data_IF_586572204491
#
_entry.id   IF_586572204491
#
_cell.length_a   1.000
_cell.length_b   1.000
_cell.length_c   1.000
_cell.angle_alpha   90.00
_cell.angle_beta   90.00
_cell.angle_gamma   90.00
#
_symmetry.space_group_name_H-M   'P 1'
#
loop_
_entity.id
_entity.type
_entity.pdbx_description
1 polymer ?
#
# COMPACT_ATOMS: atom_id res chain seq x y z
N UNK A 1 1.53 24.65 -29.12
CA UNK A 1 0.78 25.27 -28.53
C UNK A 1 -0.86 24.73 -28.08
N UNK A 2 -1.11 23.42 -28.66
CA UNK A 2 -2.05 22.95 -28.61
C UNK A 2 -2.12 21.82 -27.23
N UNK A 3 -0.90 21.64 -26.58
CA UNK A 3 -0.66 20.67 -25.40
C UNK A 3 -1.21 20.79 -24.05
N UNK A 4 -1.30 22.12 -24.11
CA UNK A 4 -1.75 23.17 -22.53
C UNK A 4 -3.22 23.22 -22.49
N UNK A 5 -3.93 23.33 -23.86
CA UNK A 5 -5.28 22.92 -23.58
C UNK A 5 -5.98 21.98 -23.26
N UNK A 6 -4.97 20.59 -23.69
CA UNK A 6 -5.46 19.36 -23.26
C UNK A 6 -5.36 19.21 -21.73
N UNK A 7 -4.62 19.50 -21.46
CA UNK A 7 -3.88 19.08 -20.06
C UNK A 7 -4.69 20.21 -18.81
N UNK A 8 -4.88 21.51 -19.10
CA UNK A 8 -5.79 22.27 -18.72
C UNK A 8 -7.23 21.45 -18.00
N UNK A 9 -8.06 21.01 -19.15
CA UNK A 9 -9.00 20.75 -19.35
C UNK A 9 -8.71 19.49 -18.32
N UNK A 10 -8.14 18.60 -18.18
CA UNK A 10 -8.32 17.08 -17.30
C UNK A 10 -7.35 17.52 -15.54
N UNK A 11 -7.15 18.39 -15.59
CA UNK A 11 -6.92 19.44 -14.56
C UNK A 11 -8.31 19.38 -13.82
N UNK A 12 -8.89 20.27 -14.81
CA UNK A 12 -10.62 20.87 -14.22
C UNK A 12 -11.10 19.31 -14.18
N UNK A 13 -10.98 18.21 -15.31
CA UNK A 13 -11.75 17.31 -14.23
C UNK A 13 -11.32 16.48 -13.34
N UNK A 14 -10.16 17.01 -12.71
CA UNK A 14 -9.64 16.23 -11.22
C UNK A 14 -10.10 17.08 -10.10
N UNK A 15 -10.38 18.13 -10.43
CA UNK A 15 -11.30 19.41 -9.47
C UNK A 15 -12.73 18.90 -9.27
N UNK A 16 -13.10 18.61 -10.78
CA UNK A 16 -14.34 17.89 -10.53
C UNK A 16 -14.67 16.98 -9.48
N UNK A 17 -13.85 15.84 -10.09
CA UNK A 17 -14.13 14.28 -9.35
C UNK A 17 -13.87 14.45 -7.71
N UNK A 18 -12.69 15.63 -7.50
CA UNK A 18 -12.79 15.98 -5.79
C UNK A 18 -14.00 17.09 -5.46
N UNK A 19 -14.39 17.83 -6.45
CA UNK A 19 -15.88 18.36 -5.59
C UNK A 19 -17.04 17.43 -5.79
N UNK A 20 -17.01 15.93 -6.44
CA UNK A 20 -18.23 15.23 -6.20
C UNK A 20 -17.90 14.48 -5.17
N UNK A 21 -16.65 13.56 -5.03
CA UNK A 21 -16.07 13.47 -3.92
C UNK A 21 -16.04 13.85 -2.38
N UNK A 22 -15.97 14.77 -1.99
CA UNK A 22 -15.90 16.48 -1.42
C UNK A 22 -18.17 16.50 -0.88
N UNK A 23 -19.13 15.88 -1.98
CA UNK A 23 -20.15 16.13 -1.43
C UNK A 23 -20.47 14.56 -0.66
N UNK A 24 -20.06 13.40 -1.53
CA UNK A 24 -20.22 12.37 -0.92
C UNK A 24 -19.28 11.27 -1.20
N UNK A 25 -18.44 11.41 -0.32
CA UNK A 25 -17.24 10.71 -0.06
C UNK A 25 -17.55 9.30 0.06
N UNK A 26 -18.50 8.58 0.99
CA UNK A 26 -18.77 7.33 1.41
C UNK A 26 -18.79 6.18 0.48
N UNK A 27 -19.32 6.54 -1.00
CA UNK A 27 -19.53 5.16 -1.50
C UNK A 27 -18.05 4.66 -1.90
N UNK A 28 -17.27 5.46 -2.60
CA UNK A 28 -15.79 5.32 -3.02
C UNK A 28 -14.89 5.17 -1.87
N UNK A 29 -14.78 6.14 -0.96
CA UNK A 29 -14.05 5.31 0.48
C UNK A 29 -13.77 3.97 0.64
N UNK A 30 -15.47 3.52 0.99
CA UNK A 30 -15.53 2.53 1.56
C UNK A 30 -15.00 0.98 0.51
N UNK A 31 -15.19 0.91 -0.77
CA UNK A 31 -14.63 0.60 -1.65
C UNK A 31 -13.14 0.29 -1.32
N UNK A 32 -12.44 1.46 -0.94
CA UNK A 32 -11.29 1.20 -1.60
C UNK A 32 -10.37 1.38 0.34
N UNK A 33 -11.15 1.33 1.16
CA UNK A 33 -10.96 0.76 2.46
C UNK A 33 -11.55 -0.63 2.69
N UNK A 34 -12.37 -1.14 2.15
CA UNK A 34 -12.70 -2.50 1.91
C UNK A 34 -11.75 -3.45 1.40
N UNK A 35 -11.23 -3.16 0.08
CA UNK A 35 -10.46 -3.86 -0.72
C UNK A 35 -8.44 -3.53 -0.52
N UNK A 36 -8.09 -3.01 0.07
CA UNK A 36 -7.17 -2.54 1.11
C UNK A 36 -7.05 -2.93 2.08
N UNK A 37 -8.06 -3.20 3.16
CA UNK A 37 -8.32 -3.95 4.57
C UNK A 37 -8.22 -5.20 3.74
N UNK A 38 -8.68 -5.68 3.06
CA UNK A 38 -8.73 -7.47 2.24
C UNK A 38 -7.31 -7.65 1.87
N UNK A 39 -6.74 -6.84 1.41
CA UNK A 39 -5.14 -7.06 1.15
C UNK A 39 -4.36 -7.25 2.55
N UNK A 40 -4.78 -6.51 3.12
CA UNK A 40 -3.84 -6.26 4.40
C UNK A 40 -4.27 -7.73 5.02
N UNK A 41 -5.04 -8.13 5.21
CA UNK A 41 -5.80 -9.36 5.99
C UNK A 41 -4.85 -10.40 5.37
N UNK A 42 -4.98 -10.74 4.27
CA UNK A 42 -4.27 -11.61 3.26
C UNK A 42 -2.98 -11.65 3.55
N UNK A 43 -2.75 -10.27 3.49
CA UNK A 43 -0.96 -9.87 3.89
C UNK A 43 -0.52 -10.91 5.09
N UNK A 44 -1.09 -9.93 6.43
CA UNK A 44 -1.08 -11.16 8.01
C UNK A 44 -1.27 -12.40 8.04
N UNK A 45 -2.47 -12.84 6.99
CA UNK A 45 -2.78 -14.25 7.30
C UNK A 45 -1.30 -15.09 6.39
N UNK A 46 -0.65 -14.40 5.21
CA UNK A 46 0.40 -15.35 4.77
C UNK A 46 1.68 -15.09 5.77
N UNK A 47 1.55 -13.95 6.55
CA UNK A 47 3.04 -13.83 7.21
C UNK A 47 2.84 -14.57 8.10
N UNK A 48 1.33 -14.94 9.18
CA UNK A 48 1.07 -16.08 10.06
C UNK A 48 1.40 -17.26 9.39
N UNK A 49 0.93 -17.30 8.35
CA UNK A 49 1.54 -18.81 7.91
C UNK A 49 2.97 -19.25 7.77
N UNK A 50 3.45 -18.56 7.08
CA UNK A 50 4.96 -18.47 7.23
C UNK A 50 5.69 -18.50 8.22
N UNK A 51 5.65 -17.83 9.60
CA UNK A 51 6.13 -17.56 10.65
C UNK A 51 5.85 -18.91 11.35
N UNK A 52 4.93 -19.91 11.04
CA UNK A 52 4.32 -21.23 11.72
C UNK A 52 5.57 -22.52 10.46
N UNK A 53 5.78 -22.24 9.52
CA UNK A 53 6.35 -22.73 8.75
C UNK A 53 7.69 -22.68 8.62
N UNK A 54 8.43 -21.92 8.92
CA UNK A 54 10.11 -21.13 8.92
C UNK A 54 10.51 -21.81 10.79
N UNK A 55 11.83 -22.39 10.23
CA UNK A 55 12.28 -22.25 12.08
C UNK A 55 13.22 -20.76 12.36
N UNK A 56 12.84 -20.58 13.19
CA UNK A 56 13.57 -19.21 13.90
C UNK A 56 14.93 -19.51 14.08
N UNK A 57 15.63 -17.94 13.34
CA UNK A 57 16.57 -17.40 13.89
C UNK A 57 17.28 -17.08 14.74
N UNK A 58 17.70 -17.77 15.64
CA UNK A 58 18.59 -17.97 16.76
C UNK A 58 19.72 -16.67 16.98
N UNK A 59 20.27 -16.25 15.81
CA UNK A 59 21.11 -14.84 15.94
C UNK A 59 20.31 -13.14 15.70
N UNK A 60 18.97 -13.57 15.73
CA UNK A 60 18.32 -11.69 15.47
C UNK A 60 19.05 -10.80 16.32
N UNK A 61 19.28 -9.69 15.48
CA UNK A 61 19.23 -8.34 15.93
C UNK A 61 17.97 -8.01 16.63
N UNK A 62 18.34 -7.75 18.15
CA UNK A 62 16.87 -7.18 18.53
C UNK A 62 16.02 -6.24 17.90
N UNK A 63 14.96 -5.77 18.33
CA UNK A 63 13.71 -5.21 18.11
C UNK A 63 13.77 -3.53 19.18
N UNK A 64 13.81 -2.50 18.40
CA UNK A 64 13.13 -1.41 19.16
C UNK A 64 12.17 -1.24 19.87
N UNK A 65 12.47 -0.54 20.98
CA UNK A 65 10.93 -0.48 22.04
C UNK A 65 10.95 -1.56 22.96
N UNK A 66 11.87 -2.62 22.86
CA UNK A 66 12.14 -4.24 23.86
C UNK A 66 13.64 -3.96 24.06
N UNK A 67 14.06 -3.81 23.42
CA UNK A 67 15.37 -4.14 23.81
C UNK A 67 16.82 -2.79 23.89
N UNK A 68 15.98 -2.40 22.86
CA UNK A 68 16.48 -0.48 22.70
C UNK A 68 15.84 0.30 22.72
N UNK A 69 16.00 1.31 23.05
CA UNK A 69 15.69 2.36 23.65
C UNK A 69 14.10 3.20 22.37
N UNK A 70 13.36 3.63 22.01
CA UNK A 70 12.73 4.32 20.48
C UNK A 70 13.19 5.79 20.56
N UNK A 71 14.03 5.76 19.79
CA UNK A 71 14.37 7.38 18.95
C UNK A 71 14.10 7.71 18.02
N UNK A 72 14.50 8.58 17.62
CA UNK A 72 13.97 9.25 16.30
C UNK A 72 14.38 8.91 14.95
N UNK A 73 15.29 8.22 15.13
CA UNK A 73 16.40 7.66 13.54
C UNK A 73 15.14 6.18 13.84
N UNK A 74 14.74 5.50 14.62
CA UNK A 74 13.86 4.13 14.35
C UNK A 74 12.63 4.53 13.74
N UNK A 75 11.79 5.76 14.11
CA UNK A 75 10.81 6.68 13.46
C UNK A 75 11.06 7.22 11.93
N UNK A 76 11.93 7.63 12.09
CA UNK A 76 12.48 8.00 10.57
C UNK A 76 12.85 6.88 9.45
N UNK A 77 13.37 5.92 10.37
CA UNK A 77 13.27 4.55 9.24
C UNK A 77 12.26 3.70 8.95
N UNK A 78 11.23 3.55 10.18
CA UNK A 78 10.19 2.85 9.00
C UNK A 78 9.20 4.00 8.72
N UNK A 79 8.66 5.40 8.75
CA UNK A 79 8.67 6.40 8.15
C UNK A 79 9.12 6.19 6.19
N UNK A 80 10.43 6.14 6.05
CA UNK A 80 11.02 5.86 5.14
C UNK A 80 10.65 5.13 4.41
N UNK A 81 10.57 3.84 4.98
CA UNK A 81 10.35 2.76 4.07
C UNK A 81 8.72 2.34 3.93
N UNK A 82 7.71 3.13 4.77
CA UNK A 82 6.32 3.26 4.41
C UNK A 82 6.37 4.34 3.42
N UNK A 83 7.01 5.45 3.50
CA UNK A 83 6.90 6.21 2.20
C UNK A 83 7.57 5.83 0.92
N UNK A 84 8.50 5.37 1.16
CA UNK A 84 8.89 5.00 -0.56
C UNK A 84 8.00 3.57 -1.07
N UNK A 85 7.40 3.05 -0.36
CA UNK A 85 6.00 2.32 -0.51
C UNK A 85 4.58 3.16 -1.22
N UNK A 86 4.02 3.90 -0.10
CA UNK A 86 3.27 4.56 -0.87
C UNK A 86 3.92 5.74 -2.18
N UNK A 87 4.58 6.35 -2.23
CA UNK A 87 5.46 6.57 -3.13
C UNK A 87 5.27 5.80 -4.56
N UNK A 88 5.42 4.73 -4.60
CA UNK A 88 5.51 3.95 -5.51
C UNK A 88 4.67 3.93 -6.12
N UNK A 89 3.06 3.54 -5.01
CA UNK A 89 1.84 3.18 -5.26
C UNK A 89 1.38 4.68 -5.91
N UNK A 90 1.07 5.77 -5.68
CA UNK A 90 0.95 7.49 -6.26
C UNK A 90 1.51 7.39 -7.06
N UNK A 91 3.00 6.86 -7.69
CA UNK A 91 3.48 6.72 -8.97
C UNK A 91 2.82 6.02 -9.93
N UNK A 92 2.26 4.98 -9.77
CA UNK A 92 1.77 3.99 -10.55
C UNK A 92 0.21 4.76 -10.64
N UNK A 93 -0.30 5.28 -9.98
CA UNK A 93 -1.19 5.83 -10.26
C UNK A 93 -1.36 7.32 -11.05
N UNK A 94 -0.30 7.71 -11.21
CA UNK A 94 0.08 9.24 -11.99
C UNK A 94 0.53 9.17 -13.14
N UNK A 95 1.28 7.49 -13.15
CA UNK A 95 1.84 7.03 -14.03
C UNK A 95 0.39 6.32 -14.93
N UNK A 96 -0.73 5.80 -14.55
CA UNK A 96 -1.49 5.12 -15.14
C UNK A 96 -2.73 6.65 -15.77
N UNK A 97 -2.84 8.02 -14.91
CA UNK A 97 -3.09 9.07 -15.36
C UNK A 97 -2.29 9.11 -17.16
N UNK A 98 -0.77 9.17 -16.53
CA UNK A 98 -0.64 10.30 -17.69
C UNK A 98 -0.69 9.15 -19.00
N UNK A 99 -0.43 7.74 -18.83
CA UNK A 99 -0.90 6.41 -19.93
C UNK A 99 -2.23 7.26 -20.70
N UNK A 100 -3.29 6.81 -19.31
CA UNK A 100 -4.71 6.77 -19.99
C UNK A 100 -4.71 8.79 -20.71
N UNK A 101 -3.77 9.53 -20.54
CA UNK A 101 -3.77 10.39 -21.10
C UNK A 101 -3.24 10.68 -22.57
N UNK A 102 -2.21 10.16 -22.52
CA UNK A 102 -1.85 9.77 -23.70
C UNK A 102 -2.40 8.84 -25.05
N UNK A 103 -3.04 7.71 -24.63
CA UNK A 103 -4.14 6.87 -25.72
C UNK A 103 -5.08 7.33 -26.03
N UNK A 104 -5.32 8.82 -25.18
CA UNK A 104 -6.65 9.46 -25.77
C UNK A 104 -6.45 10.30 -27.01
N UNK A 105 -5.42 11.05 -26.75
CA UNK A 105 -4.87 11.82 -28.03
C UNK A 105 -4.29 11.17 -29.24
N UNK A 106 -3.99 10.08 -28.71
CA UNK A 106 -2.97 9.31 -30.07
C UNK A 106 -3.79 8.56 -31.10
N UNK A 107 -5.15 8.10 -30.05
CA UNK A 107 -6.10 7.32 -31.02
C UNK A 107 -6.66 7.51 -32.13
N UNK A 108 -6.46 8.89 -32.40
CA UNK A 108 -7.18 9.85 -33.73
C UNK A 108 -6.40 9.85 -34.53
N UNK A 109 -4.76 9.31 -33.99
CA UNK A 109 -3.99 8.81 -35.79
C UNK A 109 -3.38 7.80 -36.00
N UNK A 110 -3.96 7.26 -34.82
CA UNK A 110 -3.25 5.47 -35.35
C UNK A 110 -4.16 4.77 -36.29
N UNK A 111 -3.44 4.09 -36.87
CA UNK A 111 -4.06 2.93 -37.84
C UNK A 111 -3.56 1.41 -38.23
N UNK A 112 -3.70 0.58 -38.61
CA UNK A 112 -3.39 -0.86 -38.79
C UNK A 112 -2.97 -1.19 -37.49
N UNK A 113 -1.27 -2.09 -37.52
CA UNK A 113 -0.44 -2.97 -36.92
C UNK A 113 -0.55 -1.89 -35.50
N UNK A 114 -0.36 -0.79 -35.39
CA UNK A 114 0.34 0.56 -34.49
C UNK A 114 -1.05 0.74 -33.64
N UNK A 115 -2.09 0.50 -34.26
CA UNK A 115 -3.40 0.42 -33.58
C UNK A 115 -3.94 -1.44 -32.66
N UNK A 116 -3.34 -1.86 -33.53
CA UNK A 116 -3.43 -3.20 -32.79
C UNK A 116 -2.51 -3.63 -31.19
N UNK A 117 -1.46 -3.36 -31.35
CA UNK A 117 0.03 -3.10 -30.77
C UNK A 117 -0.89 -2.32 -29.37
N UNK A 118 -1.20 -1.12 -29.51
CA UNK A 118 -1.95 0.08 -28.95
C UNK A 118 -3.51 -1.06 -28.03
N UNK A 119 -3.95 -1.47 -28.12
CA UNK A 119 -5.27 -2.13 -28.03
C UNK A 119 -4.69 -3.19 -27.04
N UNK A 120 -3.55 -3.89 -27.48
CA UNK A 120 -3.31 -4.89 -26.88
C UNK A 120 -2.11 -4.63 -25.48
N UNK A 121 -1.75 -3.59 -25.42
CA UNK A 121 -0.53 -2.82 -24.48
C UNK A 121 -1.15 -2.37 -23.13
N UNK A 122 -2.51 -2.50 -22.99
CA UNK A 122 -3.49 -2.40 -21.89
C UNK A 122 -3.92 -3.54 -20.70
N UNK A 123 -3.90 -4.41 -21.66
CA UNK A 123 -4.28 -5.73 -20.91
C UNK A 123 -2.53 -6.17 -20.45
N UNK A 124 -1.76 -6.19 -21.20
CA UNK A 124 -0.26 -6.26 -20.44
C UNK A 124 0.10 -5.61 -19.68
N UNK A 125 -0.11 -4.83 -19.42
CA UNK A 125 0.51 -3.28 -18.58
C UNK A 125 -0.34 -3.68 -17.43
N UNK A 126 -1.62 -3.98 -17.37
CA UNK A 126 -2.16 -4.21 -16.06
C UNK A 126 -2.20 -5.85 -15.54
N UNK A 127 -1.45 -6.78 -16.20
CA UNK A 127 -1.13 -7.90 -16.02
C UNK A 127 0.11 -8.38 -15.56
N UNK A 128 1.03 -7.02 -16.07
CA UNK A 128 2.78 -6.83 -15.04
C UNK A 128 2.45 -6.41 -13.95
N UNK A 129 1.56 -5.20 -14.32
CA UNK A 129 1.89 -4.46 -12.53
C UNK A 129 1.02 -5.56 -11.35
N UNK A 130 0.12 -6.54 -12.18
CA UNK A 130 -0.64 -7.20 -10.97
C UNK A 130 0.55 -8.49 -10.75
N UNK A 131 1.29 -9.21 -11.99
CA UNK A 131 2.55 -9.62 -11.43
C UNK A 131 3.72 -9.29 -10.58
N UNK A 132 3.93 -8.17 -10.86
CA UNK A 132 5.30 -7.29 -9.71
C UNK A 132 4.41 -6.96 -8.76
N UNK A 133 2.98 -6.65 -8.43
CA UNK A 133 2.41 -6.39 -7.34
C UNK A 133 1.98 -8.12 -6.27
N UNK A 134 1.89 -8.79 -6.69
CA UNK A 134 2.11 -10.60 -6.44
C UNK A 134 3.44 -10.76 -5.59
N UNK A 135 4.36 -10.35 -6.60
CA UNK A 135 5.89 -10.71 -6.37
C UNK A 135 6.29 -10.14 -5.02
N UNK A 136 5.80 -8.70 -5.21
CA UNK A 136 6.01 -7.31 -4.10
C UNK A 136 5.57 -8.27 -2.65
N UNK A 137 4.39 -8.67 -2.38
CA UNK A 137 3.47 -8.99 -1.73
C UNK A 137 4.00 -10.59 -1.22
N UNK A 138 4.57 -11.47 -2.08
CA UNK A 138 5.52 -12.25 -1.58
C UNK A 138 6.53 -12.52 -0.91
N UNK A 139 7.40 -11.28 -1.56
CA UNK A 139 8.63 -10.94 -0.67
C UNK A 139 8.60 -10.55 0.51
N UNK A 140 7.50 -9.92 0.76
CA UNK A 140 7.25 -9.47 2.37
C UNK A 140 6.88 -9.78 2.95
N UNK A 141 5.62 -10.63 2.64
CA UNK A 141 5.00 -12.00 3.44
C UNK A 141 6.12 -13.40 3.61
N UNK A 142 7.02 -13.39 3.12
CA UNK A 142 8.47 -13.87 3.52
C UNK A 142 9.24 -13.61 4.51
N UNK A 143 9.55 -12.11 3.69
CA UNK A 143 10.12 -11.34 5.30
C UNK A 143 9.83 -11.11 6.45
N UNK A 144 8.67 -10.79 6.36
CA UNK A 144 7.92 -10.32 7.94
C UNK A 144 7.93 -11.68 8.22
N UNK A 145 7.38 -12.62 7.92
CA UNK A 145 7.19 -14.31 8.09
C UNK A 145 8.13 -14.73 8.89
N UNK A 146 9.57 -14.47 8.24
CA UNK A 146 10.25 -15.05 8.81
C UNK A 146 10.79 -14.07 10.41
N UNK A 147 11.00 -12.89 10.08
CA UNK A 147 10.74 -12.14 11.74
C UNK A 147 9.82 -12.12 12.71
N UNK A 148 8.75 -12.49 12.15
CA UNK A 148 7.26 -12.82 12.78
C UNK A 148 8.04 -14.40 13.76
N UNK A 149 8.29 -15.38 13.28
CA UNK A 149 8.44 -17.02 13.63
C UNK A 149 9.75 -16.52 14.84
N UNK A 150 10.71 -15.56 14.30
CA UNK A 150 12.45 -15.19 14.87
C UNK A 150 11.87 -14.67 16.37
N UNK A 151 10.98 -13.58 16.59
CA UNK A 151 10.50 -12.91 17.45
C UNK A 151 9.49 -13.60 17.89
N UNK A 152 8.81 -14.21 17.90
CA UNK A 152 8.10 -15.15 19.14
C UNK A 152 8.57 -15.82 19.47
N UNK A 153 10.06 -16.71 19.36
CA UNK A 153 10.78 -17.91 19.78
C UNK A 153 11.35 -16.81 20.48
N UNK A 154 11.86 -15.65 20.61
CA UNK A 154 12.46 -14.38 21.75
C UNK A 154 11.14 -14.55 22.41
N UNK A 155 10.41 -13.75 21.68
CA UNK A 155 9.58 -13.94 23.30
C UNK A 155 8.67 -15.06 23.73
N UNK A 156 8.94 -15.71 23.65
CA UNK A 156 8.51 -17.19 24.39
C UNK A 156 6.52 -17.18 24.01
N UNK A 157 6.20 -16.92 22.77
CA UNK A 157 5.34 -16.84 22.68
C UNK A 157 4.83 -17.37 21.21
N UNK A 158 3.49 -17.72 20.87
CA UNK A 158 3.38 -17.87 19.78
C UNK A 158 3.13 -16.98 18.30
N UNK A 159 3.36 -17.74 17.37
CA UNK A 159 3.17 -16.49 16.23
C UNK A 159 2.07 -15.89 16.25
N UNK A 160 0.83 -16.61 16.50
CA UNK A 160 -0.53 -16.45 16.05
C UNK A 160 -0.72 -14.96 17.82
N UNK A 161 0.08 -15.28 18.73
CA UNK A 161 -0.14 -14.33 19.55
C UNK A 161 0.32 -12.84 19.12
N UNK A 162 2.13 -13.11 19.07
CA UNK A 162 2.74 -12.08 18.50
C UNK A 162 2.01 -11.03 17.24
N UNK A 163 1.26 -11.45 15.79
CA UNK A 163 0.21 -11.13 15.05
C UNK A 163 -0.65 -10.25 15.30
N UNK A 164 -1.65 -11.04 16.87
CA UNK A 164 -2.56 -10.63 17.40
C UNK A 164 -1.93 -8.81 17.99
N UNK A 165 -1.04 -8.91 18.70
CA UNK A 165 -0.38 -7.50 19.04
C UNK A 165 0.12 -6.70 18.20
N UNK A 166 0.58 -7.01 16.71
CA UNK A 166 0.43 -6.28 15.94
C UNK A 166 -0.65 -5.62 15.07
N UNK A 167 -1.61 -6.87 15.08
CA UNK A 167 -2.50 -6.03 14.23
C UNK A 167 -3.28 -5.12 14.07
N UNK A 168 -3.31 -4.30 15.89
CA UNK A 168 -4.19 -2.70 15.55
C UNK A 168 -3.48 -1.52 14.55
N UNK A 169 -2.01 -1.16 14.48
CA UNK A 169 -0.87 -0.40 13.90
C UNK A 169 -0.63 -1.27 12.62
N UNK A 170 -0.33 -2.76 12.34
CA UNK A 170 -0.41 -2.34 10.64
C UNK A 170 -1.64 -3.29 10.17
N UNK A 171 -2.86 -2.94 10.83
CA UNK A 171 -3.73 -2.91 9.91
C UNK A 171 -4.23 -1.28 9.31
N UNK A 172 -4.13 -0.25 10.13
CA UNK A 172 -3.49 1.00 9.74
C UNK A 172 -2.68 1.16 8.58
N UNK A 173 -1.26 0.77 9.25
CA UNK A 173 -0.24 0.74 7.95
C UNK A 173 -0.69 0.29 6.73
N UNK A 174 -1.16 -0.93 6.66
CA UNK A 174 -1.10 -1.91 5.31
C UNK A 174 -2.70 -1.13 4.86
N UNK A 175 -3.58 -0.80 5.62
CA UNK A 175 -4.61 0.26 4.85
C UNK A 175 -4.30 1.31 3.95
N UNK A 176 -3.02 2.32 5.29
CA UNK A 176 -2.79 3.31 4.36
C UNK A 176 -1.95 3.14 2.83
N UNK A 177 -1.36 1.82 3.20
CA UNK A 177 -0.08 1.45 2.32
C UNK A 177 -1.02 1.11 0.82
N UNK A 178 -2.02 -0.14 0.96
CA UNK A 178 -2.60 -0.41 -0.26
C UNK A 178 -3.45 0.98 -0.90
N UNK A 179 -4.08 1.61 -0.11
CA UNK A 179 -5.84 2.50 -0.24
C UNK A 179 -5.17 3.22 -1.90
N UNK A 180 -4.02 3.29 -2.26
CA UNK A 180 -3.83 4.08 -3.59
C UNK A 180 -3.95 3.03 -4.57
N UNK A 181 -3.46 1.30 -4.41
CA UNK A 181 -3.67 0.40 -5.01
C UNK A 181 -4.90 -0.22 -5.12
N UNK A 182 -6.11 -0.18 -4.20
CA UNK A 182 -6.95 -0.25 -4.31
C UNK A 182 -7.97 0.80 -4.77
N UNK A 183 -7.45 2.08 -4.85
CA UNK A 183 -8.31 3.31 -5.88
C UNK A 183 -7.72 2.95 -7.48
N UNK A 184 -6.49 3.04 -7.91
CA UNK A 184 -6.48 2.17 -9.01
C UNK A 184 -7.17 1.46 -9.62
N UNK A 185 -6.79 -0.18 -9.10
CA UNK A 185 -7.77 -1.11 -8.96
C UNK A 185 -9.46 -0.91 -9.96
N UNK A 186 -9.67 -0.32 -8.67
CA UNK A 186 -11.34 0.04 -8.73
C UNK A 186 -11.77 0.97 -9.66
N UNK A 187 -10.98 2.37 -10.05
CA UNK A 187 -10.89 3.26 -11.34
C UNK A 187 -10.60 2.44 -12.26
N UNK A 188 -9.53 1.58 -12.46
CA UNK A 188 -9.24 0.77 -14.38
C UNK A 188 -10.38 -0.01 -14.44
N UNK A 189 -10.77 -0.74 -13.66
CA UNK A 189 -12.34 -1.38 -13.88
C UNK A 189 -13.33 -1.18 -14.41
N UNK A 190 -13.85 0.06 -14.41
CA UNK A 190 -14.93 1.33 -14.43
C UNK A 190 -14.03 2.07 -15.79
N UNK A 191 -12.91 1.79 -16.13
CA UNK A 191 -12.45 3.10 -17.02
C UNK A 191 -12.07 4.38 -17.02
N UNK A 192 -11.61 4.71 -15.41
CA UNK A 192 -12.16 5.92 -14.85
C UNK A 192 -10.78 6.56 -14.65
N UNK A 193 -9.72 6.78 -16.25
CA UNK A 193 -8.37 6.52 -15.71
C UNK A 193 -8.08 8.28 -15.06
N UNK A 194 -8.91 8.94 -15.65
CA UNK A 194 -9.33 10.53 -15.14
C UNK A 194 -9.52 10.87 -13.65
N UNK A 195 -9.77 10.27 -13.14
CA UNK A 195 -9.92 10.55 -11.68
C UNK A 195 -8.42 9.87 -11.08
N UNK A 196 -7.90 9.24 -11.99
CA UNK A 196 -6.14 8.65 -11.12
C UNK A 196 -5.64 9.60 -10.13
N UNK A 197 -5.58 10.80 -10.93
CA UNK A 197 -4.89 11.49 -10.27
C UNK A 197 -5.68 12.37 -8.74
N UNK A 198 -6.88 12.51 -9.02
CA UNK A 198 -7.78 12.97 -7.92
C UNK A 198 -7.78 11.45 -6.68
N UNK A 199 -7.78 10.43 -7.22
CA UNK A 199 -7.55 9.28 -6.10
C UNK A 199 -6.50 9.51 -5.22
N UNK A 200 -5.14 9.86 -6.25
CA UNK A 200 -3.64 9.69 -5.68
C UNK A 200 -3.69 10.91 -4.70
N UNK A 201 -4.11 11.78 -4.92
CA UNK A 201 -4.44 12.97 -4.03
C UNK A 201 -4.92 12.88 -2.19
N UNK A 202 -6.19 11.92 -2.79
CA UNK A 202 -7.06 11.96 -1.93
C UNK A 202 -6.16 10.41 -1.12
N UNK A 203 -6.08 9.06 -1.28
CA UNK A 203 -5.49 8.36 -0.99
C UNK A 203 -3.92 8.42 -0.01
N UNK A 204 -3.17 9.36 -1.06
CA UNK A 204 -1.96 9.97 -0.11
C UNK A 204 -2.09 11.07 0.85
N UNK A 205 -3.66 11.57 1.27
CA UNK A 205 -3.60 12.74 1.98
C UNK A 205 -3.78 12.30 3.03
N UNK A 206 -4.83 10.80 3.01
CA UNK A 206 -5.28 9.96 4.41
C UNK A 206 -3.84 8.89 4.46
N UNK A 207 -2.92 8.55 3.92
CA UNK A 207 -2.41 7.49 4.33
C UNK A 207 -1.38 7.93 5.54
N UNK A 208 -1.31 9.22 4.61
CA UNK A 208 -0.14 10.44 5.58
C UNK A 208 -0.10 10.62 7.49
N UNK A 209 -1.38 10.69 7.90
CA UNK A 209 -1.51 10.49 9.13
C UNK A 209 -1.89 9.11 9.90
N UNK A 210 -2.68 8.42 8.79
CA UNK A 210 -2.56 7.00 9.37
C UNK A 210 -1.04 6.52 9.49
N UNK A 211 -0.11 6.53 8.76
CA UNK A 211 1.12 5.97 8.79
C UNK A 211 2.13 6.64 9.73
N UNK A 212 1.52 8.00 10.29
CA UNK A 212 2.36 8.79 11.57
C UNK A 212 1.01 7.85 12.93
N UNK A 213 0.17 7.64 13.06
CA UNK A 213 -0.26 7.10 14.08
C UNK A 213 0.26 5.67 14.31
N UNK A 214 0.39 4.67 13.02
CA UNK A 214 1.20 3.38 13.21
C UNK A 214 2.41 3.48 13.73
N UNK A 215 2.96 4.45 13.13
CA UNK A 215 4.24 4.62 13.95
C UNK A 215 4.51 4.97 15.43
N UNK A 216 3.62 6.11 15.80
CA UNK A 216 3.73 6.22 17.05
C UNK A 216 3.01 4.85 18.05
N UNK A 217 1.72 4.26 17.58
CA UNK A 217 1.72 3.07 18.10
C UNK A 217 2.58 1.78 18.06
N UNK A 218 3.81 1.50 17.20
CA UNK A 218 4.34 0.74 17.22
C UNK A 218 5.35 1.05 18.08
N UNK A 219 5.90 2.31 17.96
CA UNK A 219 7.59 2.62 19.08
C UNK A 219 6.85 2.97 20.67
N UNK A 220 5.73 3.33 20.71
CA UNK A 220 5.33 3.81 22.33
C UNK A 220 4.41 2.62 22.72
N UNK A 221 3.45 1.87 21.98
CA UNK A 221 2.30 1.28 22.70
C UNK A 221 2.78 -0.40 22.29
N UNK A 222 2.99 -0.78 21.18
CA UNK A 222 3.04 -1.99 20.80
C UNK A 222 4.06 -2.69 21.82
N UNK A 223 5.24 -1.92 21.86
CA UNK A 223 6.19 -2.74 22.93
C UNK A 223 6.18 -2.87 24.25
N UNK A 224 4.79 -2.07 25.08
CA UNK A 224 4.30 -2.35 25.71
C UNK A 224 3.23 -3.86 26.40
N UNK A 225 2.90 -3.92 24.98
CA UNK A 225 1.80 -4.80 24.80
C UNK A 225 2.37 -6.08 25.06
N UNK A 226 3.78 -6.37 24.18
CA UNK A 226 4.59 -7.29 24.47
C UNK A 226 5.42 -7.46 25.81
N UNK A 227 6.20 -6.92 26.32
CA UNK A 227 6.22 -6.55 27.38
C UNK A 227 5.37 -7.56 28.33
N UNK A 228 3.81 -6.86 28.21
CA UNK A 228 2.84 -7.20 29.39
C UNK A 228 2.58 -8.75 29.25
N UNK A 229 3.03 -9.58 27.76
CA UNK A 229 2.26 -10.54 27.76
C UNK A 229 3.65 -11.76 27.63
N UNK A 230 4.77 -11.22 27.32
CA UNK A 230 6.03 -12.00 27.02
C UNK A 230 6.70 -12.42 27.89
N UNK A 231 6.87 -14.03 28.74
CA UNK A 231 7.30 -14.62 29.84
C UNK A 231 9.21 -14.09 29.88
N UNK A 232 9.49 -13.40 28.38
CA UNK A 232 10.74 -13.43 28.40
C UNK A 232 11.42 -12.20 28.33
N UNK A 233 10.81 -11.55 28.50
CA UNK A 233 11.35 -9.41 28.41
C UNK A 233 10.45 -8.99 30.01
#
# INVERSE_FOLDING_TARGET
MSDGIGYERRLAGTRETLARWRIEPRPVLREWFGAAALVGLGLLGAVLVIAYLLTPDPFLIGIVGVWYAPDLEAAGEVLLRNSLVLALHAFACVAGFLAGSALALENERRSGISLWVHERARPVALAWVLGVTVFSLCSQALELGFTASTLAASFDISPALLIATVFPHAMVELVALFLPLAAWTMASRRDGWDELLAATAVTVTLAIPMLLAAVVWELEVWPLIVRGISPSV
#
